data_IF_825670860075
#
_entry.id   IF_825670860075
#
_cell.length_a   1.000
_cell.length_b   1.000
_cell.length_c   1.000
_cell.angle_alpha   90.00
_cell.angle_beta   90.00
_cell.angle_gamma   90.00
#
_symmetry.space_group_name_H-M   'P 1'
#
loop_
_entity.id
_entity.type
_entity.pdbx_description
1 polymer ?
#
# COMPACT_ATOMS: atom_id res chain seq x y z
N UNK A 1 -4.46 -19.40 -9.62
CA UNK A 1 -3.68 -18.68 -8.80
C UNK A 1 -5.38 -17.62 -8.58
N UNK A 2 -5.96 -17.46 -7.63
CA UNK A 2 -6.76 -16.40 -7.94
C UNK A 2 -5.96 -15.20 -7.24
N UNK A 3 -6.75 -14.02 -7.93
CA UNK A 3 -6.20 -12.70 -7.74
C UNK A 3 -6.30 -12.49 -6.27
N UNK A 4 -4.93 -11.75 -5.78
CA UNK A 4 -5.12 -10.55 -4.98
C UNK A 4 -6.14 -9.47 -4.79
N UNK A 5 -6.54 -9.66 -3.76
CA UNK A 5 -7.78 -8.61 -3.71
C UNK A 5 -7.08 -7.23 -3.39
N UNK A 6 -5.70 -7.00 -2.78
CA UNK A 6 -5.01 -6.00 -2.60
C UNK A 6 -4.64 -5.71 -3.89
N UNK A 7 -4.43 -6.22 -5.29
CA UNK A 7 -3.72 -6.15 -6.58
C UNK A 7 -4.96 -5.76 -7.34
N UNK A 8 -6.12 -6.02 -7.33
CA UNK A 8 -7.47 -5.39 -7.65
C UNK A 8 -7.74 -4.26 -7.01
N UNK A 9 -7.68 -3.83 -5.89
CA UNK A 9 -7.58 -2.46 -5.02
C UNK A 9 -6.92 -1.58 -5.99
N UNK A 10 -5.40 -1.92 -5.87
CA UNK A 10 -4.47 -0.93 -6.71
C UNK A 10 -5.00 -0.85 -8.29
N UNK A 11 -5.20 -1.79 -9.10
CA UNK A 11 -5.80 -1.79 -10.39
C UNK A 11 -7.02 -0.44 -10.97
N UNK A 12 -7.78 -0.45 -9.25
CA UNK A 12 -8.81 0.56 -9.51
C UNK A 12 -8.50 2.02 -8.94
N UNK A 13 -6.97 2.16 -8.51
CA UNK A 13 -6.92 3.12 -7.76
C UNK A 13 -6.20 3.85 -8.97
N UNK A 14 -5.45 3.13 -9.66
CA UNK A 14 -4.67 3.56 -10.77
C UNK A 14 -5.29 4.36 -11.65
N UNK A 15 -6.50 4.25 -11.99
CA UNK A 15 -7.60 4.35 -12.71
C UNK A 15 -8.29 5.78 -12.56
N UNK A 16 -7.96 6.66 -11.18
CA UNK A 16 -8.37 7.70 -10.47
C UNK A 16 -7.71 8.61 -10.53
N UNK A 17 -6.49 8.01 -8.89
CA UNK A 17 -5.38 9.04 -8.84
C UNK A 17 -4.33 9.19 -9.84
N UNK A 18 -3.45 8.42 -11.04
CA UNK A 18 -2.76 8.77 -11.44
C UNK A 18 -1.69 8.19 -10.44
N UNK A 19 -0.70 7.08 -10.76
CA UNK A 19 -0.17 6.77 -10.09
C UNK A 19 1.15 6.41 -10.88
N UNK A 20 1.36 6.75 -11.74
CA UNK A 20 2.63 6.58 -12.84
C UNK A 20 4.11 6.42 -11.77
N UNK A 21 4.37 7.27 -11.04
CA UNK A 21 5.28 7.41 -10.29
C UNK A 21 5.57 6.76 -9.44
N UNK A 22 4.65 5.87 -9.25
CA UNK A 22 4.60 4.32 -8.01
C UNK A 22 4.87 3.47 -8.64
N UNK A 23 5.64 2.69 -8.00
CA UNK A 23 7.26 0.94 -8.63
C UNK A 23 6.35 0.13 -7.80
N UNK A 24 5.92 -0.96 -8.19
CA UNK A 24 5.69 -2.30 -7.26
C UNK A 24 7.02 -2.63 -6.36
N UNK A 25 6.68 -2.47 -5.52
CA UNK A 25 8.06 -2.94 -4.20
C UNK A 25 7.00 -4.55 -3.64
N UNK A 26 8.10 -4.89 -4.28
CA UNK A 26 7.53 -6.68 -3.35
C UNK A 26 8.39 -6.75 -1.76
N UNK A 27 8.08 -6.87 -0.97
CA UNK A 27 8.44 -7.25 0.26
C UNK A 27 9.03 -8.50 0.43
N UNK A 28 10.17 -9.25 -0.08
CA UNK A 28 10.76 -10.66 0.03
C UNK A 28 11.30 -10.78 1.50
N UNK A 29 10.82 -11.15 2.40
CA UNK A 29 11.64 -11.35 3.72
C UNK A 29 12.26 -12.95 4.13
N UNK A 30 11.78 -13.86 2.90
CA UNK A 30 12.44 -15.04 3.29
C UNK A 30 14.17 -15.28 2.99
N UNK A 31 14.35 -15.80 3.98
CA UNK A 31 16.40 -15.99 3.95
C UNK A 31 16.39 -16.72 2.17
N UNK A 32 15.57 -17.25 2.12
CA UNK A 32 15.56 -18.02 0.31
C UNK A 32 14.99 -17.20 -0.60
N UNK A 33 13.90 -15.82 -0.44
CA UNK A 33 13.54 -15.30 -1.58
C UNK A 33 12.13 -15.59 -1.64
N UNK A 34 12.07 -15.93 -0.70
CA UNK A 34 10.64 -16.89 -0.85
C UNK A 34 9.64 -15.51 -0.03
N UNK A 35 8.07 -15.24 -0.65
CA UNK A 35 7.40 -14.08 -0.41
C UNK A 35 6.58 -14.75 0.56
N UNK A 36 6.80 -14.07 1.79
CA UNK A 36 6.43 -14.72 3.31
C UNK A 36 4.98 -13.67 3.74
N UNK A 37 4.18 -13.37 2.84
CA UNK A 37 3.20 -12.69 2.89
C UNK A 37 1.86 -13.84 2.56
N UNK A 38 1.67 -14.35 3.59
CA UNK A 38 0.23 -15.08 3.79
C UNK A 38 -1.22 -14.49 3.55
N UNK A 39 -0.36 -13.07 4.13
CA UNK A 39 -1.59 -12.01 3.86
C UNK A 39 -1.62 -11.92 2.41
N UNK A 40 -3.07 -11.15 2.17
CA UNK A 40 -3.18 -10.59 0.53
C UNK A 40 -3.14 -8.98 0.69
N UNK A 41 -1.74 -8.54 0.12
CA UNK A 41 -1.06 -7.60 0.48
C UNK A 41 -0.14 -7.14 -0.96
N UNK A 42 -0.26 -5.82 -1.32
CA UNK A 42 0.63 -5.15 -2.21
C UNK A 42 0.91 -4.32 -1.48
N UNK A 43 2.91 -3.61 -1.95
CA UNK A 43 3.18 -2.76 -1.79
C UNK A 43 3.81 -1.86 -3.03
N UNK A 44 4.08 -0.63 -2.67
CA UNK A 44 4.36 0.61 -4.06
C UNK A 44 5.63 1.72 -2.84
N UNK A 45 6.17 1.94 -4.17
CA UNK A 45 7.38 3.33 -3.62
C UNK A 45 7.23 4.41 -4.64
N UNK A 46 7.03 5.28 -4.25
CA UNK A 46 7.23 6.48 -5.46
C UNK A 46 8.80 6.77 -4.53
N UNK A 47 10.22 6.85 -5.82
CA UNK A 47 11.36 6.95 -5.72
C UNK A 47 11.45 8.55 -5.48
N UNK A 48 10.87 9.43 -6.15
CA UNK A 48 10.57 10.57 -6.06
C UNK A 48 10.60 11.47 -5.05
N UNK A 49 9.93 11.24 -3.93
CA UNK A 49 9.26 11.98 -2.93
C UNK A 49 9.73 10.78 -1.20
N UNK A 50 10.52 9.65 -1.91
CA UNK A 50 10.51 8.77 -0.52
C UNK A 50 9.29 8.30 0.32
N UNK A 51 8.07 8.08 -0.03
CA UNK A 51 7.23 7.57 -0.08
C UNK A 51 6.90 6.47 -0.13
N UNK A 52 6.10 5.17 0.51
CA UNK A 52 5.56 3.85 -0.30
C UNK A 52 4.28 3.90 0.69
N UNK A 53 3.61 2.85 -0.03
CA UNK A 53 1.93 3.02 0.47
C UNK A 53 2.11 1.01 0.34
N UNK A 54 1.28 0.78 1.58
CA UNK A 54 0.78 -0.65 1.80
C UNK A 54 -0.33 -1.21 1.66
N UNK A 55 -0.93 -1.71 1.04
CA UNK A 55 -2.18 -1.91 0.77
C UNK A 55 -2.58 -3.23 1.41
N UNK A 56 -3.25 -4.02 2.34
CA UNK A 56 -3.70 -5.02 2.67
C UNK A 56 -5.03 -5.08 2.78
N UNK A 57 -5.52 -6.54 2.23
CA UNK A 57 -6.83 -6.76 2.54
C UNK A 57 -6.88 -7.40 3.45
N UNK A 58 -8.06 -7.59 4.43
CA UNK A 58 -8.04 -8.11 5.83
C UNK A 58 -9.58 -8.19 5.52
N UNK A 59 -10.56 -9.25 5.52
CA UNK A 59 -11.64 -8.98 6.06
C UNK A 59 -12.42 -9.65 6.84
N UNK A 60 -11.23 -9.77 8.08
CA UNK A 60 -11.89 -10.08 9.59
C UNK A 60 -11.87 -8.59 10.46
N UNK A 61 -11.09 -7.87 9.49
CA UNK A 61 -11.49 -6.39 10.14
C UNK A 61 -12.68 -5.60 10.54
N UNK A 62 -12.88 -5.28 11.96
CA UNK A 62 -14.00 -4.63 12.26
C UNK A 62 -14.61 -3.30 11.54
N UNK A 63 -13.03 -2.40 11.44
CA UNK A 63 -13.44 -1.23 10.57
C UNK A 63 -13.32 -1.40 9.61
N UNK A 64 -14.10 -0.36 8.17
CA UNK A 64 -14.12 -0.77 7.09
C UNK A 64 -12.92 -0.74 6.38
N UNK A 65 -11.79 0.91 6.86
CA UNK A 65 -9.99 0.88 6.77
C UNK A 65 -9.86 0.94 8.01
N UNK A 66 -8.50 1.08 8.21
CA UNK A 66 -7.56 1.15 9.17
C UNK A 66 -6.20 1.86 8.58
N UNK A 67 -5.58 2.70 8.61
CA UNK A 67 -4.64 3.54 8.00
C UNK A 67 -3.82 3.99 9.33
N UNK A 68 -2.05 3.97 9.23
CA UNK A 68 -1.22 4.77 9.81
C UNK A 68 0.30 4.70 8.82
N UNK A 69 1.05 5.90 9.32
CA UNK A 69 2.51 6.29 8.98
C UNK A 69 3.17 5.18 9.66
N UNK A 70 4.26 4.37 9.01
CA UNK A 70 5.15 3.92 9.52
C UNK A 70 6.27 4.81 8.81
N UNK A 71 7.83 4.56 8.78
CA UNK A 71 8.95 4.26 8.56
C UNK A 71 10.04 3.44 8.26
N UNK A 72 10.35 3.18 7.34
CA UNK A 72 12.00 2.28 7.24
C UNK A 72 12.96 2.81 6.38
N UNK A 73 14.02 2.32 7.01
CA UNK A 73 15.62 3.13 6.21
C UNK A 73 16.19 3.04 7.50
N UNK A 74 17.24 3.94 7.54
CA UNK A 74 18.37 4.57 8.48
C UNK A 74 18.76 6.03 8.10
N UNK A 75 18.67 6.33 9.18
CA UNK A 75 18.91 7.93 9.04
C UNK A 75 20.39 8.78 8.45
N UNK A 76 20.96 7.92 8.17
CA UNK A 76 22.23 7.95 7.22
C UNK A 76 21.98 7.75 5.63
N UNK A 77 20.78 7.12 5.71
CA UNK A 77 20.83 6.85 3.71
C UNK A 77 19.02 7.34 3.39
N UNK A 78 18.72 7.92 4.50
CA UNK A 78 17.54 8.54 4.01
C UNK A 78 16.04 7.39 4.70
N UNK A 79 15.15 7.98 5.26
CA UNK A 79 14.06 7.22 5.68
C UNK A 79 12.44 7.32 4.51
N UNK A 80 12.43 6.21 4.01
CA UNK A 80 11.04 6.12 3.39
C UNK A 80 9.49 6.26 4.28
N UNK A 81 8.79 7.00 4.29
CA UNK A 81 7.44 7.08 4.84
C UNK A 81 6.76 6.13 4.19
N UNK A 82 6.14 5.45 4.98
CA UNK A 82 4.91 4.24 4.72
C UNK A 82 3.88 4.49 5.27
N UNK A 83 2.89 5.18 4.26
CA UNK A 83 1.27 5.02 4.56
C UNK A 83 0.92 3.00 4.69
N UNK A 84 0.45 2.68 5.81
CA UNK A 84 0.03 1.09 5.78
C UNK A 84 -1.89 1.61 5.58
N UNK A 85 -2.52 1.01 5.02
CA UNK A 85 -3.84 0.84 4.51
C UNK A 85 -4.31 -0.83 4.58
N UNK A 86 -5.11 -1.00 5.57
CA UNK A 86 -5.98 -2.09 5.78
C UNK A 86 -7.24 -1.59 5.26
N UNK A 87 -7.93 -2.61 4.51
CA UNK A 87 -9.12 -2.77 4.63
C UNK A 87 -10.10 -4.32 4.36
N UNK A 88 -11.42 -4.15 4.52
CA UNK A 88 -12.00 -5.43 4.37
C UNK A 88 -12.99 -5.64 3.46
N UNK A 89 -13.60 -4.45 2.53
CA UNK A 89 -14.53 -4.55 1.19
C UNK A 89 -14.30 -3.55 0.06
N UNK A 90 -13.72 -3.87 -0.84
CA UNK A 90 -13.14 -3.85 -2.47
C UNK A 90 -13.98 -2.45 -2.55
N UNK A 91 -15.04 -2.42 -3.03
CA UNK A 91 -15.66 -1.54 -3.62
C UNK A 91 -16.47 -0.16 -2.34
N UNK A 92 -16.68 -0.85 -0.96
CA UNK A 92 -16.84 0.37 -0.28
C UNK A 92 -15.48 1.23 0.14
N UNK A 93 -14.49 0.34 0.61
CA UNK A 93 -13.17 1.07 0.96
C UNK A 93 -12.77 2.25 -0.27
N UNK A 94 -12.69 1.49 -1.84
CA UNK A 94 -12.32 2.12 -2.80
C UNK A 94 -12.23 4.05 -2.65
N UNK A 95 -13.27 4.48 -2.66
CA UNK A 95 -13.45 5.75 -2.46
C UNK A 95 -12.29 6.56 -1.35
N UNK A 96 -12.60 5.75 -0.33
CA UNK A 96 -11.78 6.50 0.88
C UNK A 96 -10.44 6.76 0.39
N UNK A 97 -9.60 5.39 0.10
CA UNK A 97 -8.20 5.07 0.13
C UNK A 97 -7.92 5.69 -1.55
N UNK A 98 -8.77 5.81 -2.50
CA UNK A 98 -8.23 6.95 -3.45
C UNK A 98 -8.30 8.37 -2.74
N UNK A 99 -8.90 8.96 -2.21
CA UNK A 99 -8.76 9.82 -1.17
C UNK A 99 -7.83 10.40 -0.67
N UNK A 100 -7.63 9.20 0.20
CA UNK A 100 -6.10 9.15 0.78
C UNK A 100 -4.84 9.05 0.13
N UNK A 101 -4.88 8.11 -0.58
CA UNK A 101 -4.00 8.08 -1.95
C UNK A 101 -3.42 9.59 -2.89
N UNK A 102 -4.84 10.07 -2.88
CA UNK A 102 -4.60 11.54 -3.21
C UNK A 102 -4.25 12.62 -2.51
N UNK A 103 -4.45 12.58 -1.25
CA UNK A 103 -4.02 13.78 -0.44
C UNK A 103 -2.68 13.38 0.30
N UNK A 104 -2.38 12.61 0.42
CA UNK A 104 -0.86 11.93 1.19
C UNK A 104 0.11 12.87 0.59
N UNK A 105 0.26 12.72 -1.03
CA UNK A 105 1.50 13.41 -1.31
C UNK A 105 1.78 14.94 -1.04
N UNK A 106 0.56 15.70 -0.68
CA UNK A 106 0.63 16.68 -0.21
C UNK A 106 0.61 16.96 1.25
N UNK A 107 0.10 16.29 1.92
CA UNK A 107 0.33 16.36 3.90
C UNK A 107 2.14 16.21 3.85
N UNK A 108 2.78 17.30 4.16
CA UNK A 108 4.04 17.58 4.69
C UNK A 108 3.49 18.75 5.70
#
# INVERSE_FOLDING_TARGET
MKPLNSLAMWESIKKTVGTDSWESYFNKHGADGTLLDTDDNVSFINPTNDKAIKLTYDPSKKSLIDYWLSSFGDEESGSVEVLNIYYRHQDESLPLIERLIKDWPNEG
#
